data_IF_008887638005
#
_entry.id   IF_008887638005
#
_cell.length_a   1.000
_cell.length_b   1.000
_cell.length_c   1.000
_cell.angle_alpha   90.00
_cell.angle_beta   90.00
_cell.angle_gamma   90.00
#
_symmetry.space_group_name_H-M   'P 1'
#
loop_
_entity.id
_entity.type
_entity.pdbx_description
1 polymer ?
#
# COMPACT_ATOMS: atom_id res chain seq x y z
N UNK A 1 82.14 -9.73 -36.79
CA UNK A 1 81.81 -8.26 -37.35
C UNK A 1 80.78 -8.15 -37.77
N UNK A 2 80.14 -6.86 -37.27
CA UNK A 2 79.45 -5.54 -37.57
C UNK A 2 77.82 -6.49 -38.25
N UNK A 3 76.43 -6.41 -37.92
CA UNK A 3 76.05 -4.99 -37.08
C UNK A 3 74.29 -5.60 -36.92
N UNK A 4 74.18 -5.00 -35.68
CA UNK A 4 72.61 -5.03 -35.58
C UNK A 4 71.84 -4.21 -36.48
N UNK A 5 70.40 -4.34 -36.55
CA UNK A 5 69.33 -2.76 -36.80
C UNK A 5 67.98 -3.50 -35.91
N UNK A 6 67.76 -3.01 -35.23
CA UNK A 6 66.57 -2.65 -33.71
C UNK A 6 66.05 -2.17 -34.48
N UNK A 7 64.46 -1.96 -34.68
CA UNK A 7 63.36 -0.89 -35.24
C UNK A 7 62.37 -1.27 -34.30
N UNK A 8 61.88 -0.67 -33.07
CA UNK A 8 61.20 -0.42 -31.99
C UNK A 8 59.74 0.04 -33.15
N UNK A 9 58.71 -0.40 -32.41
CA UNK A 9 56.95 -0.22 -32.70
C UNK A 9 56.56 0.08 -30.99
N UNK A 10 56.71 1.47 -30.79
CA UNK A 10 56.26 1.91 -29.27
C UNK A 10 54.71 1.37 -29.10
N UNK A 11 53.87 1.15 -27.98
CA UNK A 11 52.95 1.56 -27.87
C UNK A 11 52.59 1.32 -26.21
N UNK A 12 51.68 1.77 -25.63
CA UNK A 12 52.05 2.45 -24.60
C UNK A 12 51.79 1.85 -23.11
N UNK A 13 52.47 2.45 -22.44
CA UNK A 13 52.65 2.12 -20.77
C UNK A 13 51.04 1.94 -20.09
N UNK A 14 50.79 1.21 -19.48
CA UNK A 14 49.21 0.91 -18.75
C UNK A 14 50.10 0.90 -17.16
N UNK A 15 49.25 2.46 -17.40
CA UNK A 15 49.72 3.26 -15.81
C UNK A 15 48.69 2.19 -14.77
N UNK A 16 49.35 1.72 -13.98
CA UNK A 16 48.95 1.24 -13.06
C UNK A 16 48.11 1.91 -12.04
N UNK A 17 47.91 3.04 -11.86
CA UNK A 17 46.78 3.44 -11.01
C UNK A 17 46.24 2.68 -10.07
N UNK A 18 46.86 3.01 -8.74
CA UNK A 18 46.42 2.55 -7.46
C UNK A 18 44.83 2.63 -7.09
N UNK A 19 43.89 2.25 -6.98
CA UNK A 19 42.73 2.96 -6.99
C UNK A 19 42.45 2.69 -5.50
N UNK A 20 42.53 4.13 -5.00
CA UNK A 20 42.24 4.61 -3.57
C UNK A 20 40.47 4.20 -3.05
N UNK A 21 40.55 3.89 -1.57
CA UNK A 21 39.77 3.43 -1.31
C UNK A 21 38.43 4.36 -1.49
N UNK A 22 37.51 4.18 -2.72
CA UNK A 22 36.35 4.71 -2.47
C UNK A 22 35.45 4.67 -1.95
N UNK A 23 35.05 5.84 -0.59
CA UNK A 23 33.92 5.99 0.42
C UNK A 23 32.99 5.76 -0.41
N UNK A 24 32.22 4.28 0.34
CA UNK A 24 31.01 3.71 0.19
C UNK A 24 29.83 5.04 0.20
N UNK A 25 29.38 6.01 -1.27
CA UNK A 25 28.57 6.77 -1.51
C UNK A 25 27.29 5.65 -1.09
N UNK A 26 26.16 6.45 -0.64
CA UNK A 26 25.30 5.63 -0.56
C UNK A 26 24.37 5.42 -1.91
N UNK A 27 24.30 4.09 -2.48
CA UNK A 27 23.75 4.24 -3.25
C UNK A 27 21.71 4.70 -3.25
N UNK A 28 21.38 5.52 -3.57
CA UNK A 28 19.74 5.83 -3.53
C UNK A 28 19.31 5.55 -4.65
N UNK A 29 18.32 4.15 -4.44
CA UNK A 29 17.62 3.75 -5.60
C UNK A 29 16.32 4.31 -5.64
N UNK A 30 16.01 4.81 -6.31
CA UNK A 30 14.50 5.46 -6.32
C UNK A 30 13.44 4.79 -7.86
N UNK A 31 12.04 4.51 -6.91
CA UNK A 31 11.36 3.70 -7.78
C UNK A 31 9.71 4.67 -8.04
N UNK A 32 9.14 4.73 -9.41
CA UNK A 32 8.20 5.44 -9.60
C UNK A 32 6.61 5.06 -9.71
N UNK A 33 6.32 4.93 -9.06
CA UNK A 33 4.78 3.80 -8.39
C UNK A 33 3.97 4.66 -9.38
N UNK A 34 3.15 4.27 -10.88
CA UNK A 34 1.95 5.33 -11.25
C UNK A 34 0.74 4.86 -10.43
N UNK A 35 0.07 5.64 -10.51
CA UNK A 35 -1.21 5.44 -10.25
C UNK A 35 -1.96 5.35 -10.95
N UNK A 36 -1.92 4.16 -11.53
CA UNK A 36 -3.06 3.35 -12.70
C UNK A 36 -4.44 2.48 -12.66
N UNK A 37 -5.06 3.20 -11.48
CA UNK A 37 -6.31 3.43 -11.26
C UNK A 37 -7.21 3.02 -12.83
N UNK A 38 -6.51 3.52 -13.67
CA UNK A 38 -7.46 3.03 -15.10
C UNK A 38 -7.30 1.57 -15.38
N UNK A 39 -8.15 0.36 -14.10
CA UNK A 39 -8.57 -0.78 -14.15
C UNK A 39 -10.12 -0.19 -15.11
N UNK A 40 -9.81 -0.20 -16.55
CA UNK A 40 -11.52 0.26 -17.48
C UNK A 40 -12.97 -0.47 -16.62
N UNK A 41 -13.22 0.58 -15.66
CA UNK A 41 -14.84 0.73 -16.22
C UNK A 41 -15.05 1.66 -16.61
N UNK A 42 -15.56 1.80 -17.38
CA UNK A 42 -16.46 3.32 -17.83
C UNK A 42 -17.54 3.48 -17.69
N UNK A 43 -17.88 4.26 -16.57
CA UNK A 43 -18.83 4.78 -16.48
C UNK A 43 -18.89 6.28 -16.23
N UNK A 44 -19.70 6.62 -16.76
CA UNK A 44 -20.14 8.11 -17.34
C UNK A 44 -20.72 8.58 -16.04
N UNK A 45 -20.57 9.11 -15.11
CA UNK A 45 -20.94 10.28 -14.33
C UNK A 45 -19.89 11.37 -13.16
N UNK A 46 -19.97 12.16 -13.74
CA UNK A 46 -19.38 13.29 -13.19
C UNK A 46 -20.15 14.25 -11.76
N UNK A 47 -19.43 13.03 -10.68
CA UNK A 47 -19.50 14.65 -9.57
C UNK A 47 -17.83 14.48 -9.21
N UNK A 48 -17.52 15.60 -9.33
CA UNK A 48 -15.81 16.25 -8.81
C UNK A 48 -15.68 16.07 -7.50
N UNK A 49 -15.38 14.91 -6.82
CA UNK A 49 -14.70 14.91 -5.55
C UNK A 49 -12.92 15.62 -6.24
N UNK A 50 -12.81 16.93 -5.55
CA UNK A 50 -11.41 17.47 -5.72
C UNK A 50 -10.52 17.19 -4.98
N UNK A 51 -10.52 15.68 -4.37
CA UNK A 51 -9.63 15.07 -3.72
C UNK A 51 -7.83 14.87 -5.17
N UNK A 52 -6.85 15.69 -4.67
CA UNK A 52 -5.71 15.45 -5.57
C UNK A 52 -5.69 14.53 -5.47
N UNK A 53 -5.80 13.66 -6.70
CA UNK A 53 -5.28 12.07 -7.25
C UNK A 53 -3.86 12.29 -7.34
N UNK A 54 -3.14 11.70 -7.25
CA UNK A 54 -1.39 11.64 -7.29
C UNK A 54 -1.34 10.48 -8.88
N UNK A 55 -0.76 11.39 -9.47
CA UNK A 55 -0.54 10.49 -10.74
C UNK A 55 0.51 9.33 -10.29
N UNK A 56 1.69 9.89 -9.38
CA UNK A 56 2.52 8.58 -9.07
C UNK A 56 2.80 8.99 -7.72
N UNK A 57 4.00 8.19 -7.17
CA UNK A 57 4.84 8.49 -5.93
C UNK A 57 5.68 7.84 -6.24
N UNK A 58 6.91 8.55 -5.74
CA UNK A 58 8.34 8.11 -5.96
C UNK A 58 8.74 7.70 -4.20
N UNK A 59 9.22 5.83 -4.46
CA UNK A 59 9.93 5.32 -3.73
C UNK A 59 11.13 5.54 -3.15
N UNK A 60 11.48 6.19 -2.49
CA UNK A 60 13.69 5.95 -2.35
C UNK A 60 13.92 5.23 -1.12
N UNK A 61 14.94 4.49 -2.27
CA UNK A 61 15.79 3.80 -0.76
C UNK A 61 16.71 4.54 -0.44
N UNK A 62 16.65 4.69 1.43
CA UNK A 62 17.64 5.73 1.46
C UNK A 62 19.39 4.99 1.95
N UNK A 63 19.17 3.33 2.45
CA UNK A 63 20.37 2.71 2.75
C UNK A 63 19.54 0.97 2.01
N UNK A 64 20.85 1.04 1.68
CA UNK A 64 20.85 -0.51 0.91
C UNK A 64 20.03 -0.42 -0.42
N UNK A 65 19.50 -1.89 -0.89
CA UNK A 65 18.97 -1.44 -1.79
C UNK A 65 17.46 -3.02 -2.14
N UNK A 66 16.99 -2.28 -2.77
CA UNK A 66 16.08 -3.46 -2.92
C UNK A 66 16.38 -4.68 -4.47
N UNK A 67 16.46 -6.05 -3.76
CA UNK A 67 16.80 -7.08 -4.67
C UNK A 67 15.42 -7.40 -5.65
N UNK A 68 14.29 -7.38 -5.41
CA UNK A 68 13.41 -7.49 -6.65
C UNK A 68 12.11 -6.82 -6.40
N UNK A 69 11.32 -6.07 -7.65
CA UNK A 69 10.44 -5.65 -7.28
C UNK A 69 9.16 -6.55 -7.97
N UNK A 70 7.46 -6.86 -7.38
CA UNK A 70 6.68 -7.33 -7.77
C UNK A 70 5.41 -6.40 -8.60
N UNK A 71 4.94 -6.55 -9.48
CA UNK A 71 4.00 -5.49 -9.38
C UNK A 71 2.77 -6.40 -8.71
N UNK A 72 1.92 -5.75 -8.76
CA UNK A 72 0.61 -6.21 -7.64
C UNK A 72 -0.75 -5.35 -9.08
N UNK A 73 -1.77 -6.08 -8.76
CA UNK A 73 -3.20 -5.20 -9.35
C UNK A 73 -3.62 -3.83 -8.71
N UNK A 74 -2.59 -3.87 -7.31
CA UNK A 74 -3.38 -2.42 -6.77
C UNK A 74 -1.98 -1.58 -6.68
N UNK A 75 -0.72 -1.72 -7.23
CA UNK A 75 0.70 -1.09 -6.99
C UNK A 75 2.07 -2.11 -6.79
N UNK A 76 2.38 -1.51 -5.79
CA UNK A 76 4.03 -2.70 -6.30
C UNK A 76 4.24 -3.07 -4.74
N UNK A 77 5.43 -4.07 -5.07
CA UNK A 77 6.07 -4.99 -3.80
C UNK A 77 7.39 -4.66 -4.43
N UNK A 78 8.18 -4.34 -2.92
CA UNK A 78 9.51 -4.19 -3.00
C UNK A 78 10.30 -4.88 -2.54
N UNK A 79 11.13 -6.07 -2.50
CA UNK A 79 11.26 -7.48 -1.63
C UNK A 79 12.90 -6.77 -1.88
N UNK A 80 13.62 -6.87 -0.52
CA UNK A 80 15.54 -6.54 -0.40
C UNK A 80 15.48 -8.29 0.97
N UNK A 81 16.83 -8.44 0.41
CA UNK A 81 17.21 -9.50 1.39
C UNK A 81 18.39 -9.06 2.42
N UNK A 82 18.08 -9.70 3.22
CA UNK A 82 19.21 -10.06 4.85
C UNK A 82 20.23 -11.14 4.60
N UNK A 83 21.10 -10.95 3.52
CA UNK A 83 21.79 -12.57 2.93
C UNK A 83 22.60 -13.50 4.11
N UNK A 84 23.04 -12.53 5.18
CA UNK A 84 23.49 -13.20 6.72
C UNK A 84 23.41 -12.37 7.40
N UNK A 85 23.76 -13.06 8.96
CA UNK A 85 23.35 -12.80 9.97
C UNK A 85 24.32 -11.34 10.56
N UNK A 86 25.26 -11.26 9.59
CA UNK A 86 25.86 -9.74 9.69
C UNK A 86 25.56 -8.46 8.92
N UNK A 87 24.49 -8.74 8.23
CA UNK A 87 24.11 -7.79 7.60
C UNK A 87 22.86 -6.96 8.05
N UNK A 88 22.98 -5.80 7.62
CA UNK A 88 21.75 -4.78 7.90
C UNK A 88 20.44 -5.57 7.84
N UNK A 89 19.42 -5.33 9.12
CA UNK A 89 18.24 -5.93 9.61
C UNK A 89 17.39 -4.85 9.34
N UNK A 90 17.50 -3.32 9.25
CA UNK A 90 16.78 -2.45 8.57
C UNK A 90 17.05 -2.04 7.32
N UNK A 91 15.48 -1.10 6.94
CA UNK A 91 15.48 -0.73 5.40
C UNK A 91 14.82 0.80 5.87
N UNK A 92 15.37 1.76 5.51
CA UNK A 92 14.55 3.05 5.14
C UNK A 92 14.43 3.31 3.82
N UNK A 93 13.00 4.22 3.74
CA UNK A 93 12.49 4.31 2.33
C UNK A 93 12.07 5.60 2.81
N UNK A 94 12.02 7.19 1.82
CA UNK A 94 11.09 7.97 1.45
C UNK A 94 10.01 8.07 0.68
N UNK A 95 8.78 8.64 0.67
CA UNK A 95 7.75 8.66 0.18
C UNK A 95 7.77 10.25 -0.52
N UNK A 96 7.77 10.38 -1.46
CA UNK A 96 7.71 11.58 -2.51
C UNK A 96 6.33 11.74 -3.54
N UNK A 97 6.08 12.69 -3.38
CA UNK A 97 4.97 13.03 -4.49
C UNK A 97 4.28 14.18 -4.10
N UNK A 98 3.73 15.01 -5.65
CA UNK A 98 3.55 16.39 -5.42
C UNK A 98 2.88 16.87 -4.92
N UNK A 99 2.95 16.81 -3.29
CA UNK A 99 2.57 17.51 -2.57
C UNK A 99 3.25 17.35 -0.92
N UNK A 100 2.78 17.91 -0.03
CA UNK A 100 3.04 17.29 1.18
C UNK A 100 2.51 16.06 1.75
N UNK A 101 3.79 15.11 2.01
CA UNK A 101 3.51 13.95 2.55
C UNK A 101 3.53 13.67 3.59
N UNK A 102 2.83 12.78 5.01
CA UNK A 102 2.94 12.48 5.98
C UNK A 102 2.37 11.12 6.09
N UNK A 103 3.18 10.21 6.95
CA UNK A 103 2.90 8.66 7.30
C UNK A 103 2.56 8.58 8.74
N UNK A 104 1.39 7.44 8.82
CA UNK A 104 0.65 7.43 9.98
C UNK A 104 0.74 5.86 10.25
N UNK A 105 1.82 5.39 10.79
CA UNK A 105 1.54 3.93 11.07
C UNK A 105 0.69 3.49 12.11
N UNK A 106 -0.43 2.41 11.73
CA UNK A 106 -0.97 2.00 12.09
C UNK A 106 -1.31 1.09 13.10
N UNK A 107 -1.38 1.11 14.63
CA UNK A 107 -0.51 0.39 15.70
C UNK A 107 -0.87 -1.36 16.21
N UNK A 108 -2.35 -1.61 15.04
CA UNK A 108 -2.43 -3.13 15.75
C UNK A 108 -2.08 -3.40 14.20
N UNK A 109 -1.99 -3.00 13.05
CA UNK A 109 -1.33 -3.66 11.73
C UNK A 109 -0.14 -3.55 11.47
N UNK A 110 0.22 -2.46 12.23
CA UNK A 110 1.98 -2.32 11.76
C UNK A 110 1.63 -1.56 9.89
N UNK A 111 0.43 -1.17 9.64
CA UNK A 111 0.64 -0.84 7.98
C UNK A 111 0.27 0.46 8.09
N UNK A 112 1.39 1.53 6.90
CA UNK A 112 1.42 2.45 6.50
C UNK A 112 0.17 3.50 5.94
N UNK A 113 -0.49 4.06 6.27
CA UNK A 113 -1.50 5.61 6.10
C UNK A 113 -0.41 6.46 5.33
N UNK A 114 -0.63 6.82 3.83
CA UNK A 114 0.18 7.86 3.62
C UNK A 114 -0.55 8.76 3.16
N UNK A 115 -0.48 10.16 3.51
CA UNK A 115 -1.37 11.14 3.33
C UNK A 115 -0.14 12.02 2.17
N UNK A 116 -1.34 12.60 1.35
CA UNK A 116 -0.81 14.18 0.50
C UNK A 116 -1.81 15.02 1.10
N UNK A 117 -1.27 16.03 1.22
CA UNK A 117 -1.77 17.30 1.90
C UNK A 117 -2.97 17.17 2.79
N UNK A 118 -2.66 16.51 3.87
CA UNK A 118 -3.91 15.49 5.04
C UNK A 118 -4.68 14.85 4.26
N UNK A 119 -4.77 14.32 3.27
CA UNK A 119 -5.84 13.59 2.69
C UNK A 119 -5.33 12.49 2.28
N UNK A 120 -5.21 10.84 2.85
CA UNK A 120 -5.13 9.58 2.65
C UNK A 120 -4.83 9.44 1.12
N UNK A 121 -4.03 8.82 0.63
CA UNK A 121 -4.20 8.61 -1.40
C UNK A 121 -3.61 6.92 -1.23
N UNK A 122 -2.70 6.53 -0.50
CA UNK A 122 -2.28 5.14 -0.38
C UNK A 122 -1.75 4.11 0.82
N UNK A 123 -1.59 3.22 0.31
CA UNK A 123 -1.56 2.20 2.04
C UNK A 123 -0.01 1.48 2.08
N UNK A 124 0.84 1.29 2.70
CA UNK A 124 1.98 0.42 2.58
C UNK A 124 1.67 -0.99 3.74
N UNK A 125 1.28 -1.60 3.26
CA UNK A 125 0.74 -3.01 3.88
C UNK A 125 1.85 -3.35 4.89
N UNK A 126 0.88 -4.19 6.23
CA UNK A 126 1.57 -4.54 6.73
C UNK A 126 2.92 -5.40 6.93
N UNK A 127 4.14 -4.92 7.51
CA UNK A 127 5.62 -5.57 6.68
C UNK A 127 5.18 -7.03 7.17
N UNK A 128 5.99 -7.82 6.74
CA UNK A 128 6.29 -9.66 6.66
C UNK A 128 7.56 -9.63 6.61
N UNK A 129 8.61 -10.77 7.02
CA UNK A 129 9.85 -10.87 6.80
C UNK A 129 9.76 -12.80 6.85
N UNK A 130 10.22 -13.63 5.92
CA UNK A 130 10.55 -14.61 5.57
C UNK A 130 12.07 -15.14 5.67
N UNK A 131 12.46 -16.10 6.77
CA UNK A 131 13.37 -16.98 6.32
C UNK A 131 13.68 -17.58 4.67
N UNK A 132 14.38 -18.82 4.59
CA UNK A 132 14.56 -19.03 3.54
C UNK A 132 14.07 -20.57 4.01
N UNK A 133 13.59 -21.00 4.84
CA UNK A 133 12.52 -22.26 5.07
C UNK A 133 11.08 -22.23 5.00
N UNK A 134 10.75 -20.20 4.91
CA UNK A 134 9.54 -19.64 4.50
C UNK A 134 8.92 -19.03 5.72
N UNK A 135 9.65 -19.73 7.37
CA UNK A 135 9.15 -19.33 8.76
C UNK A 135 9.56 -17.26 8.65
N UNK A 136 7.70 -17.36 9.55
CA UNK A 136 8.11 -15.69 8.92
C UNK A 136 9.00 -15.39 10.63
N UNK A 137 9.48 -14.28 9.80
CA UNK A 137 10.48 -13.32 11.07
C UNK A 137 9.72 -12.29 11.64
N UNK A 138 10.09 -12.17 12.98
CA UNK A 138 8.97 -10.67 13.66
C UNK A 138 9.96 -9.95 12.63
N UNK A 139 8.56 -8.47 12.21
CA UNK A 139 9.07 -7.25 11.07
C UNK A 139 7.89 -5.92 11.90
N UNK A 140 8.74 -5.17 12.03
CA UNK A 140 7.67 -3.94 12.58
C UNK A 140 8.02 -2.48 11.54
N UNK A 141 6.90 -1.41 11.15
CA UNK A 141 7.34 -0.63 10.89
C UNK A 141 7.83 0.57 11.90
N UNK A 142 8.52 1.64 11.73
CA UNK A 142 8.93 2.98 12.50
C UNK A 142 8.63 4.33 11.41
N UNK A 143 8.76 5.07 11.96
CA UNK A 143 8.53 6.35 10.65
C UNK A 143 8.21 7.48 11.25
N UNK A 144 8.98 8.48 10.28
CA UNK A 144 9.21 10.25 10.84
C UNK A 144 8.81 11.06 9.57
N UNK A 145 8.03 12.11 9.46
CA UNK A 145 7.58 12.67 8.10
C UNK A 145 6.72 11.58 7.23
N UNK A 146 7.90 12.03 6.02
CA UNK A 146 7.50 11.04 5.08
C UNK A 146 8.66 9.87 4.95
N UNK A 147 9.14 9.41 5.71
CA UNK A 147 10.14 8.56 6.11
C UNK A 147 9.40 7.22 7.03
N UNK A 148 9.89 6.31 6.18
CA UNK A 148 9.74 4.70 7.56
C UNK A 148 10.46 3.67 6.98
N UNK A 149 11.09 3.55 8.42
CA UNK A 149 12.13 2.50 8.32
C UNK A 149 11.35 1.25 8.78
N UNK A 150 11.82 -0.47 8.47
CA UNK A 150 11.41 -1.28 8.67
C UNK A 150 12.37 -2.22 9.33
N UNK A 151 12.08 -2.91 10.28
CA UNK A 151 13.20 -3.53 11.41
C UNK A 151 12.57 -5.26 11.08
N UNK A 152 13.51 -6.18 10.78
CA UNK A 152 13.24 -7.23 11.30
C UNK A 152 14.22 -7.83 12.11
N UNK A 153 13.59 -8.55 13.04
CA UNK A 153 13.89 -9.10 14.15
C UNK A 153 15.03 -10.60 14.10
N UNK A 154 15.88 -10.46 13.23
CA UNK A 154 16.66 -11.40 13.20
C UNK A 154 17.47 -12.00 14.36
N UNK A 155 17.60 -11.23 15.65
CA UNK A 155 18.15 -12.00 16.74
C UNK A 155 17.20 -12.68 18.07
N UNK A 156 15.82 -12.76 17.47
CA UNK A 156 14.72 -13.14 17.90
C UNK A 156 14.68 -14.62 18.42
N UNK A 157 15.08 -15.45 17.83
CA UNK A 157 15.14 -16.69 16.77
C UNK A 157 16.20 -17.11 15.86
N UNK A 158 16.12 -18.55 16.26
CA UNK A 158 17.23 -19.03 14.98
C UNK A 158 16.68 -19.28 13.59
N UNK A 159 17.05 -17.93 12.92
CA UNK A 159 16.26 -17.99 11.63
C UNK A 159 17.32 -18.45 10.03
N UNK A 160 16.87 -19.06 9.17
CA UNK A 160 17.77 -19.02 8.56
C UNK A 160 17.86 -18.28 6.77
N UNK A 161 19.29 -18.20 6.27
CA UNK A 161 19.38 -16.76 5.56
C UNK A 161 19.24 -18.05 4.18
N UNK A 162 19.05 -16.85 3.23
CA UNK A 162 18.69 -15.44 3.27
C UNK A 162 17.01 -15.23 3.45
N UNK A 163 17.00 -13.77 4.48
CA UNK A 163 15.48 -13.61 4.75
C UNK A 163 15.26 -12.56 3.70
N UNK A 164 13.95 -12.74 3.26
CA UNK A 164 13.28 -11.81 1.92
C UNK A 164 12.53 -10.89 2.70
N UNK A 165 12.34 -9.44 3.25
CA UNK A 165 11.47 -8.53 3.61
C UNK A 165 10.74 -8.04 2.55
N UNK A 166 9.94 -6.91 2.75
CA UNK A 166 9.19 -5.97 1.70
C UNK A 166 9.02 -4.58 2.21
N UNK A 167 8.61 -3.58 1.66
CA UNK A 167 7.39 -3.14 1.63
C UNK A 167 6.77 -3.19 0.19
N UNK A 168 5.24 -3.17 0.48
CA UNK A 168 4.32 -3.21 -0.21
C UNK A 168 3.26 -1.73 -0.70
N UNK A 169 3.58 -1.21 -1.27
CA UNK A 169 2.58 -0.05 -1.54
C UNK A 169 1.55 -0.69 -2.58
N UNK A 170 0.12 -0.28 -1.76
CA UNK A 170 -1.06 0.02 -2.81
C UNK A 170 -1.57 1.36 -2.88
N UNK A 171 -2.05 1.75 -4.03
CA UNK A 171 -2.62 2.91 -5.00
C UNK A 171 -3.95 2.91 -4.31
N UNK A 172 -4.43 3.86 -3.80
CA UNK A 172 -6.00 4.01 -3.60
C UNK A 172 -6.42 3.80 -1.94
N UNK A 173 -7.22 4.20 -1.69
CA UNK A 173 -7.78 4.30 -0.21
C UNK A 173 -9.08 3.21 -0.98
N UNK A 174 -9.02 2.36 -0.02
CA UNK A 174 -10.75 1.22 -0.36
C UNK A 174 -11.44 1.96 -0.14
N UNK A 175 -11.74 2.42 -1.42
CA UNK A 175 -12.94 3.68 -1.61
C UNK A 175 -13.54 2.63 -2.59
N UNK A 176 -15.23 2.56 -2.01
CA UNK A 176 -16.04 1.52 -3.17
C UNK A 176 -17.55 2.21 -2.48
N UNK A 177 -18.58 1.84 -3.31
CA UNK A 177 -19.69 1.98 -3.05
C UNK A 177 -19.97 0.15 -3.11
N UNK A 178 -21.36 0.04 -2.06
CA UNK A 178 -22.34 -1.25 -1.94
C UNK A 178 -23.31 -0.64 -2.92
N UNK A 179 -23.75 -1.72 -4.09
CA UNK A 179 -25.17 -0.69 -4.42
C UNK A 179 -26.24 -2.08 -3.88
N UNK A 180 -27.02 -1.80 -3.76
CA UNK A 180 -28.35 -2.79 -3.20
C UNK A 180 -29.58 -2.82 -4.32
N UNK A 181 -29.80 -4.04 -3.95
CA UNK A 181 -31.07 -4.23 -5.26
C UNK A 181 -32.46 -3.54 -4.43
N UNK A 182 -33.39 -3.22 -4.83
CA UNK A 182 -34.49 -3.11 -4.29
C UNK A 182 -35.35 -3.84 -3.55
N UNK A 183 -35.19 -4.70 -3.51
CA UNK A 183 -35.23 -6.55 -2.33
C UNK A 183 -34.96 -5.87 -1.11
N UNK A 184 -33.20 -6.01 -2.00
CA UNK A 184 -32.31 -5.81 -0.63
C UNK A 184 -32.59 -4.80 0.75
N UNK A 185 -32.53 -3.19 -0.26
CA UNK A 185 -32.89 -2.06 0.32
C UNK A 185 -34.45 -2.82 1.04
N UNK A 186 -35.46 -3.09 0.49
CA UNK A 186 -36.84 -3.40 1.39
C UNK A 186 -36.44 -4.12 2.70
N UNK A 187 -35.63 -5.28 2.67
CA UNK A 187 -35.43 -5.76 3.46
C UNK A 187 -34.49 -5.47 4.76
N UNK A 188 -33.24 -4.52 4.14
CA UNK A 188 -33.01 -3.42 5.27
C UNK A 188 -33.58 -2.81 5.98
N UNK A 189 -34.75 -2.24 5.58
CA UNK A 189 -35.59 -1.40 5.93
C UNK A 189 -36.79 -1.51 6.81
N UNK A 190 -36.52 -3.33 6.90
CA UNK A 190 -37.69 -3.59 7.73
C UNK A 190 -37.36 -3.65 8.81
N UNK A 191 -35.90 -4.10 9.50
CA UNK A 191 -35.69 -4.00 10.71
C UNK A 191 -34.12 -4.11 10.68
N UNK A 192 -33.60 -3.70 11.89
CA UNK A 192 -32.21 -3.91 11.84
C UNK A 192 -31.14 -5.07 12.02
N UNK A 193 -32.42 -6.10 12.28
CA UNK A 193 -31.80 -8.00 11.78
C UNK A 193 -31.84 -8.15 10.88
N UNK A 194 -33.10 -7.67 10.10
CA UNK A 194 -33.09 -7.83 8.54
C UNK A 194 -32.07 -7.33 7.69
N UNK A 195 -30.92 -6.12 8.18
CA UNK A 195 -30.04 -5.60 7.46
C UNK A 195 -28.75 -6.01 7.60
N UNK A 196 -28.87 -6.79 9.69
CA UNK A 196 -27.60 -7.82 9.35
C UNK A 196 -27.36 -8.94 8.57
N UNK A 197 -28.46 -9.23 8.26
CA UNK A 197 -28.52 -10.39 7.87
C UNK A 197 -28.34 -10.52 6.17
N UNK A 198 -28.57 -9.11 5.37
CA UNK A 198 -28.10 -8.72 3.79
C UNK A 198 -26.60 -9.61 4.08
N UNK A 199 -26.03 -10.22 2.84
CA UNK A 199 -25.23 -11.15 2.30
C UNK A 199 -23.50 -10.12 2.75
N UNK A 200 -23.21 -11.43 3.23
CA UNK A 200 -21.77 -10.57 3.45
C UNK A 200 -20.87 -9.87 2.45
N UNK A 201 -21.01 -8.89 1.63
CA UNK A 201 -20.54 -8.45 0.92
C UNK A 201 -19.22 -8.05 1.08
N UNK A 202 -18.89 -7.49 2.52
CA UNK A 202 -17.71 -7.42 3.02
C UNK A 202 -16.60 -8.16 2.61
N UNK A 203 -16.94 -9.45 2.21
CA UNK A 203 -16.01 -10.77 2.35
C UNK A 203 -15.22 -10.99 0.87
N UNK A 204 -15.79 -9.86 0.08
CA UNK A 204 -15.49 -9.65 -1.51
C UNK A 204 -14.39 -8.43 -1.30
N UNK A 205 -14.25 -7.67 0.11
CA UNK A 205 -12.90 -6.51 -0.18
C UNK A 205 -12.26 -7.43 0.82
N UNK A 206 -10.85 -6.93 0.21
CA UNK A 206 -9.49 -7.89 0.71
C UNK A 206 -9.35 -7.23 2.43
N UNK A 207 -8.99 -8.18 2.78
CA UNK A 207 -8.48 -7.88 4.82
C UNK A 207 -7.00 -7.23 4.52
N UNK A 208 -7.27 -6.31 5.79
CA UNK A 208 -7.73 -5.64 7.07
C UNK A 208 -9.73 -5.14 6.57
N UNK A 209 -9.54 -4.86 5.32
CA UNK A 209 -10.96 -3.42 5.11
C UNK A 209 -12.10 -4.13 5.19
N UNK A 210 -12.02 -5.39 4.49
CA UNK A 210 -13.96 -6.46 4.60
C UNK A 210 -13.86 -6.90 6.00
N UNK A 211 -12.75 -6.80 6.70
CA UNK A 211 -13.39 -7.17 8.30
C UNK A 211 -13.81 -6.21 8.82
N UNK A 212 -12.94 -4.80 8.96
CA UNK A 212 -13.30 -3.34 9.54
C UNK A 212 -15.27 -3.47 8.70
N UNK A 213 -14.93 -3.39 7.66
CA UNK A 213 -16.65 -3.23 7.16
C UNK A 213 -17.70 -4.35 7.98
N UNK A 214 -17.29 -5.52 7.93
CA UNK A 214 -17.92 -6.33 8.67
C UNK A 214 -18.16 -5.78 9.93
N UNK A 215 -17.46 -5.47 11.09
CA UNK A 215 -17.78 -4.76 12.25
C UNK A 215 -18.48 -3.68 12.40
N UNK A 216 -18.01 -2.80 11.39
CA UNK A 216 -18.09 -1.68 11.71
C UNK A 216 -20.14 -1.80 10.95
N UNK A 217 -20.46 -3.06 10.05
CA UNK A 217 -21.72 -3.22 9.51
C UNK A 217 -23.00 -3.92 10.30
N UNK A 218 -22.39 -4.59 11.59
CA UNK A 218 -22.97 -5.54 12.50
C UNK A 218 -23.26 -4.79 13.51
N UNK A 219 -22.49 -3.78 13.61
CA UNK A 219 -22.29 -2.72 14.90
C UNK A 219 -23.11 -1.31 14.50
N UNK A 220 -23.35 -1.17 13.36
CA UNK A 220 -24.27 -0.20 12.24
C UNK A 220 -25.75 -0.36 11.94
N UNK A 221 -26.28 -1.73 11.94
CA UNK A 221 -27.03 -2.29 11.27
C UNK A 221 -28.90 -1.50 11.06
N UNK A 222 -28.47 -0.65 12.83
CA UNK A 222 -29.57 -0.16 13.11
C UNK A 222 -29.57 1.38 12.09
N UNK A 223 -28.56 2.15 11.97
CA UNK A 223 -28.18 3.18 10.76
C UNK A 223 -28.73 2.91 9.35
N UNK A 224 -27.79 1.89 9.12
CA UNK A 224 -28.11 0.87 7.86
C UNK A 224 -29.21 0.95 7.50
N UNK A 225 -30.06 0.57 8.87
CA UNK A 225 -32.05 0.25 8.20
C UNK A 225 -32.59 1.66 8.65
N UNK A 226 -32.15 2.59 8.70
CA UNK A 226 -33.22 4.05 8.87
C UNK A 226 -32.14 4.52 7.20
N UNK A 227 -31.15 4.61 6.67
CA UNK A 227 -31.24 4.78 5.68
C UNK A 227 -32.00 3.88 4.71
N UNK A 228 -32.15 2.86 4.79
CA UNK A 228 -32.87 2.07 3.53
C UNK A 228 -34.35 2.35 3.79
N UNK A 229 -34.73 2.92 4.90
CA UNK A 229 -35.85 3.07 5.04
C UNK A 229 -36.02 4.98 4.07
N UNK A 230 -35.17 5.46 4.22
CA UNK A 230 -35.30 6.84 3.72
C UNK A 230 -34.99 6.66 2.12
N UNK A 231 -34.36 5.62 1.60
CA UNK A 231 -34.28 5.58 -0.09
C UNK A 231 -35.30 4.94 -0.28
N UNK A 232 -36.04 4.11 -0.01
CA UNK A 232 -37.72 3.65 0.16
C UNK A 232 -38.67 5.29 -0.07
N UNK A 233 -38.79 5.33 1.36
CA UNK A 233 -39.15 6.86 0.51
C UNK A 233 -38.94 7.74 -0.39
N UNK A 234 -37.76 7.75 -0.81
CA UNK A 234 -37.62 8.38 -2.16
C UNK A 234 -37.80 7.85 -3.37
N UNK A 235 -38.36 6.51 -3.39
CA UNK A 235 -38.22 5.45 -4.88
C UNK A 235 -37.02 5.32 -5.23
N UNK A 236 -35.91 5.34 -4.17
CA UNK A 236 -34.62 5.39 -4.62
C UNK A 236 -33.74 3.87 -3.89
N UNK A 237 -32.73 2.84 -3.98
CA UNK A 237 -32.01 2.68 -3.70
C UNK A 237 -30.88 2.78 -2.87
N UNK A 238 -30.91 1.68 -1.60
CA UNK A 238 -29.18 2.40 -0.89
C UNK A 238 -28.05 1.94 -1.56
N UNK A 239 -27.12 2.84 -1.57
CA UNK A 239 -25.72 2.76 -1.45
C UNK A 239 -24.91 3.43 -0.50
N UNK A 240 -24.00 2.41 -0.27
CA UNK A 240 -23.19 2.81 0.76
C UNK A 240 -21.83 3.01 0.53
N UNK A 241 -21.56 3.92 0.64
CA UNK A 241 -20.10 4.63 0.35
C UNK A 241 -19.06 4.17 1.17
N UNK A 242 -17.98 3.73 1.29
CA UNK A 242 -16.89 3.23 2.16
C UNK A 242 -15.78 4.06 1.60
N UNK A 243 -14.86 4.46 2.56
CA UNK A 243 -13.65 5.36 2.46
C UNK A 243 -13.21 5.47 4.17
N UNK A 244 -11.70 5.13 3.78
CA UNK A 244 -11.05 5.26 5.14
C UNK A 244 -11.91 6.82 5.76
N UNK A 245 -12.45 7.20 6.72
CA UNK A 245 -12.77 8.24 7.22
C UNK A 245 -12.51 8.36 9.16
N UNK A 246 -11.50 9.22 9.08
CA UNK A 246 -11.43 9.97 10.54
C UNK A 246 -9.83 9.54 10.77
N UNK A 247 -9.56 10.21 11.80
CA UNK A 247 -8.19 10.54 12.25
C UNK A 247 -7.62 9.16 13.95
N UNK A 248 -8.33 8.56 13.93
CA UNK A 248 -8.51 7.48 15.03
C UNK A 248 -7.68 6.26 14.29
N UNK A 249 -7.16 5.18 15.32
CA UNK A 249 -6.01 4.12 14.84
C UNK A 249 -7.50 2.93 15.65
N UNK A 250 -7.62 1.91 14.74
CA UNK A 250 -7.15 1.73 13.38
C UNK A 250 -8.36 2.80 12.34
N UNK A 251 -7.75 2.59 11.06
CA UNK A 251 -8.28 3.63 10.36
C UNK A 251 -9.61 2.79 10.46
N UNK A 252 -10.48 3.79 10.29
CA UNK A 252 -12.41 3.52 10.21
C UNK A 252 -12.87 3.57 9.50
N UNK A 253 -13.12 2.32 8.65
CA UNK A 253 -13.89 2.31 7.26
C UNK A 253 -15.06 3.47 7.66
N UNK A 254 -15.58 4.63 7.31
CA UNK A 254 -16.44 5.49 7.08
C UNK A 254 -17.52 4.86 5.92
N UNK A 255 -18.13 4.93 6.49
CA UNK A 255 -19.58 4.36 5.86
C UNK A 255 -20.48 5.47 5.76
N UNK A 256 -21.22 6.19 4.84
CA UNK A 256 -22.19 6.82 4.36
C UNK A 256 -23.01 6.42 3.37
N UNK A 257 -24.42 6.86 3.71
CA UNK A 257 -25.51 6.62 3.16
C UNK A 257 -25.50 7.47 1.67
N UNK A 258 -25.93 6.91 0.26
CA UNK A 258 -26.32 7.89 -0.88
C UNK A 258 -27.42 7.01 -1.14
N UNK A 259 -28.04 7.36 -1.90
CA UNK A 259 -29.21 7.19 -2.78
C UNK A 259 -29.03 7.01 -4.58
N UNK A 260 -29.57 6.00 -4.75
CA UNK A 260 -29.32 5.84 -6.45
C UNK A 260 -30.76 5.27 -7.05
N UNK A 261 -31.08 5.37 -8.37
CA UNK A 261 -32.29 4.32 -9.24
C UNK A 261 -31.63 3.80 -10.87
N UNK A 262 -30.55 3.85 -11.05
CA UNK A 262 -30.05 3.48 -11.96
C UNK A 262 -29.42 1.85 -11.34
N UNK A 263 -30.75 0.92 -12.17
CA UNK A 263 -30.28 -0.62 -11.54
C UNK A 263 -31.33 -0.80 -10.33
N UNK A 264 -31.88 -0.26 -9.90
CA UNK A 264 -33.17 -0.17 -8.87
C UNK A 264 -34.36 -1.57 -9.91
N UNK A 265 -33.75 -2.73 -10.01
CA UNK A 265 -34.85 -4.04 -10.85
C UNK A 265 -35.33 -4.65 -9.48
#
# INVERSE_FOLDING_TARGET
>A
MRTAKLILATSPTVAMTLATSQSAAAVSQEFTIPNNSDTRFVEKSSTASNSPTPESATLRVLDGTIDSTKLTPSGEQFEWIIPTADSATTRTFEVEMDGAVSLQIHKESGAIVVKLDESPVAIIKSPWAKDANGLDVPTYFSGEGNRFTQHVETSSGDYAYPITADPRFDWGIVSGHAYFSKEETRKMAASSAAAAAVSPFWVLVPPPAGEAIGYWWVSNSYSVAAWATSAIAQDKCLVLKFGVTGTKLPPSVGVSPDHYTDGCV
#
